data_IF_929006548902
#
_entry.id   IF_929006548902
#
_cell.length_a   1.000
_cell.length_b   1.000
_cell.length_c   1.000
_cell.angle_alpha   90.00
_cell.angle_beta   90.00
_cell.angle_gamma   90.00
#
_symmetry.space_group_name_H-M   'P 1'
#
loop_
_entity.id
_entity.type
_entity.pdbx_description
1 polymer ?
#
# COMPACT_ATOMS: atom_id res chain seq x y z
N UNK A 1 -5.96 -28.33 27.64
CA UNK A 1 -5.04 -28.27 26.85
C UNK A 1 -6.46 -27.41 25.81
N UNK A 2 -6.74 -26.02 25.12
CA UNK A 2 -7.65 -25.73 24.28
C UNK A 2 -7.01 -26.75 23.26
N UNK A 3 -8.08 -27.43 22.40
CA UNK A 3 -7.83 -27.98 21.18
C UNK A 3 -7.74 -26.63 20.47
N UNK A 4 -6.65 -26.59 19.46
CA UNK A 4 -6.57 -26.13 18.08
C UNK A 4 -7.99 -26.48 17.00
N UNK A 5 -8.42 -25.23 16.87
CA UNK A 5 -10.09 -25.45 15.97
C UNK A 5 -8.99 -24.96 14.79
N UNK A 6 -8.37 -25.74 13.68
CA UNK A 6 -8.23 -25.48 12.51
C UNK A 6 -8.97 -24.79 11.37
N UNK A 7 -9.92 -25.61 11.54
CA UNK A 7 -11.05 -24.91 10.41
C UNK A 7 -12.03 -23.71 11.06
N UNK A 8 -12.10 -23.34 12.05
CA UNK A 8 -12.23 -21.69 12.93
C UNK A 8 -11.36 -20.79 12.86
N UNK A 9 -9.63 -21.37 12.40
CA UNK A 9 -8.66 -20.52 12.65
C UNK A 9 -8.56 -19.99 10.91
N UNK A 10 -9.10 -20.89 10.10
CA UNK A 10 -8.72 -21.06 8.78
C UNK A 10 -10.34 -20.14 8.25
N UNK A 11 -11.03 -20.14 8.89
CA UNK A 11 -12.31 -19.42 8.33
C UNK A 11 -12.04 -17.51 9.12
N UNK A 12 -11.44 -17.45 10.45
CA UNK A 12 -11.03 -16.27 10.63
C UNK A 12 -10.05 -15.59 9.95
N UNK A 13 -8.94 -15.99 9.47
CA UNK A 13 -7.86 -16.06 8.70
C UNK A 13 -8.77 -15.49 6.99
N UNK A 14 -9.76 -16.05 6.65
CA UNK A 14 -10.19 -15.98 5.28
C UNK A 14 -11.05 -14.73 5.24
N UNK A 15 -11.79 -14.33 6.36
CA UNK A 15 -12.25 -13.15 6.78
C UNK A 15 -11.45 -11.92 6.89
N UNK A 16 -10.22 -12.16 7.41
CA UNK A 16 -9.41 -11.16 7.59
C UNK A 16 -8.60 -10.97 6.43
N UNK A 17 -8.44 -11.79 5.23
CA UNK A 17 -7.96 -11.36 3.91
C UNK A 17 -9.55 -10.58 3.02
N UNK A 18 -10.86 -10.53 3.33
CA UNK A 18 -11.34 -10.80 2.78
C UNK A 18 -11.78 -9.18 3.08
N UNK A 19 -11.43 -9.03 4.35
CA UNK A 19 -11.90 -7.75 5.12
C UNK A 19 -10.37 -6.54 4.40
N UNK A 20 -9.50 -6.95 4.25
CA UNK A 20 -8.37 -6.43 4.28
C UNK A 20 -8.51 -6.05 2.44
N UNK A 21 -9.12 -7.02 1.15
CA UNK A 21 -8.94 -6.74 -0.20
C UNK A 21 -10.41 -5.76 -0.39
N UNK A 22 -11.25 -5.30 0.88
CA UNK A 22 -12.21 -4.69 0.36
C UNK A 22 -11.76 -3.29 0.80
N UNK A 23 -11.04 -3.36 2.06
CA UNK A 23 -10.31 -1.89 2.03
C UNK A 23 -9.53 -1.34 1.49
N UNK A 24 -8.77 -2.04 0.38
CA UNK A 24 -7.73 -1.82 -0.52
C UNK A 24 -7.96 -0.74 -1.62
N UNK A 25 -9.10 -0.81 -1.73
CA UNK A 25 -9.78 0.99 -3.06
C UNK A 25 -9.44 1.87 -2.19
N UNK A 26 -9.81 2.49 -1.12
CA UNK A 26 -9.16 3.45 0.25
C UNK A 26 -7.57 3.81 0.71
N UNK A 27 -7.56 2.40 0.34
CA UNK A 27 -5.63 2.84 0.86
C UNK A 27 -4.79 3.06 -0.58
N UNK A 28 -5.04 2.68 -1.33
CA UNK A 28 -4.63 3.12 -2.92
C UNK A 28 -5.06 4.21 -3.05
N UNK A 29 -6.71 4.96 -2.88
CA UNK A 29 -7.01 6.11 -3.42
C UNK A 29 -5.99 7.32 -2.05
N UNK A 30 -6.14 6.85 -0.87
CA UNK A 30 -4.81 8.16 -0.37
C UNK A 30 -3.29 8.36 -1.63
N UNK A 31 -3.01 6.99 -1.86
CA UNK A 31 -1.69 6.93 -2.02
C UNK A 31 -1.98 7.87 -3.41
N UNK A 32 -3.03 7.46 -4.33
CA UNK A 32 -3.49 8.37 -5.24
C UNK A 32 -3.49 9.58 -5.52
N UNK A 33 -4.24 10.17 -4.44
CA UNK A 33 -4.24 11.38 -3.96
C UNK A 33 -3.06 12.11 -3.96
N UNK A 34 -1.86 11.81 -3.51
CA UNK A 34 -1.01 12.36 -3.03
C UNK A 34 -0.07 12.59 -4.76
N UNK A 35 -0.54 11.42 -5.69
CA UNK A 35 0.23 11.66 -7.03
C UNK A 35 -0.53 12.95 -7.84
N UNK A 36 -1.94 12.90 -7.60
CA UNK A 36 -2.79 14.11 -8.33
C UNK A 36 -2.35 15.60 -7.62
N UNK A 37 -2.04 15.87 -6.54
CA UNK A 37 -1.32 16.40 -5.73
C UNK A 37 0.40 17.11 -6.32
N UNK A 38 0.64 16.27 -6.97
CA UNK A 38 2.27 15.99 -7.18
C UNK A 38 2.37 16.62 -8.76
N UNK A 39 1.02 16.67 -9.63
CA UNK A 39 1.61 17.01 -10.68
C UNK A 39 1.37 18.41 -10.75
N UNK A 40 1.20 19.63 -10.08
CA UNK A 40 1.36 20.81 -9.89
C UNK A 40 2.47 21.48 -9.56
N UNK A 41 3.09 20.91 -9.29
CA UNK A 41 4.68 22.06 -8.81
C UNK A 41 4.63 22.50 -7.73
N UNK A 42 3.87 21.82 -6.87
CA UNK A 42 3.83 21.86 -5.72
C UNK A 42 4.89 21.22 -5.25
N UNK A 43 5.99 21.67 -4.19
CA UNK A 43 6.96 20.69 -3.46
C UNK A 43 5.89 19.63 -2.31
N UNK A 44 6.12 18.99 -2.60
CA UNK A 44 5.02 17.86 -1.46
C UNK A 44 5.28 17.90 -0.26
N UNK A 45 4.27 18.48 0.50
CA UNK A 45 3.81 18.39 2.48
C UNK A 45 5.00 17.35 2.69
N UNK A 46 5.81 17.48 3.96
CA UNK A 46 6.17 16.44 4.04
C UNK A 46 5.51 15.59 4.84
N UNK A 47 4.52 16.53 5.40
CA UNK A 47 3.34 15.25 6.16
C UNK A 47 2.66 14.62 5.26
N UNK A 48 2.54 14.74 3.91
CA UNK A 48 1.52 14.16 3.08
C UNK A 48 2.72 12.83 2.97
N UNK A 49 3.71 13.56 2.08
CA UNK A 49 4.52 12.38 2.22
C UNK A 49 5.08 11.24 3.55
N UNK A 50 4.97 11.92 4.55
CA UNK A 50 5.26 10.83 5.95
C UNK A 50 4.02 9.94 5.52
N UNK A 51 2.75 10.63 5.18
CA UNK A 51 1.36 9.55 5.14
C UNK A 51 1.14 8.71 4.21
N UNK A 52 1.93 8.78 3.10
CA UNK A 52 2.45 7.79 2.04
C UNK A 52 2.99 6.92 2.45
N UNK A 53 4.47 7.08 3.05
CA UNK A 53 5.16 6.83 3.16
C UNK A 53 4.63 5.49 4.51
N UNK A 54 3.96 6.22 5.32
CA UNK A 54 3.33 4.95 6.57
C UNK A 54 2.23 4.48 5.92
N UNK A 55 1.93 4.53 4.67
CA UNK A 55 0.29 3.77 4.48
C UNK A 55 1.33 2.57 3.31
N UNK A 56 2.66 3.20 2.43
CA UNK A 56 2.83 1.52 1.88
C UNK A 56 3.60 0.77 2.99
N UNK A 57 4.01 1.27 3.95
CA UNK A 57 4.72 0.73 4.81
C UNK A 57 3.31 -0.95 5.38
N UNK A 58 2.58 0.00 5.99
CA UNK A 58 1.51 -1.07 6.85
C UNK A 58 0.84 -1.87 5.63
N UNK A 59 0.77 -1.07 3.96
CA UNK A 59 0.29 -2.20 2.81
C UNK A 59 0.80 -3.17 2.78
N UNK A 60 2.89 -2.97 2.63
CA UNK A 60 3.27 -4.16 2.57
C UNK A 60 3.03 -5.15 3.17
N UNK A 61 3.41 -4.36 4.99
CA UNK A 61 3.43 -5.75 5.99
C UNK A 61 2.30 -6.21 6.31
N UNK A 62 0.85 -5.88 5.85
CA UNK A 62 -0.10 -6.29 6.26
C UNK A 62 -0.56 -7.01 4.65
N UNK A 63 -0.41 -6.68 3.46
CA UNK A 63 -0.71 -7.84 2.04
C UNK A 63 0.70 -9.05 2.57
N UNK A 64 1.86 -8.97 3.08
CA UNK A 64 3.04 -10.18 3.10
C UNK A 64 2.32 -10.76 4.18
N UNK A 65 1.65 -10.40 5.03
CA UNK A 65 1.14 -11.26 6.49
C UNK A 65 -0.23 -12.19 6.10
N UNK A 66 -1.36 -11.77 5.19
CA UNK A 66 -1.94 -12.31 3.98
C UNK A 66 -2.28 -13.22 3.44
N UNK A 67 -0.93 -12.92 2.88
CA UNK A 67 -0.10 -14.73 1.47
C UNK A 67 -0.31 -12.85 0.01
N UNK A 68 -0.69 -12.05 0.02
CA UNK A 68 -0.82 -11.53 -0.98
C UNK A 68 0.65 -10.92 -1.36
N UNK A 69 1.41 -11.91 -1.74
CA UNK A 69 3.07 -11.48 -2.07
C UNK A 69 3.12 -10.14 -3.04
N UNK A 70 2.65 -10.64 -4.30
CA UNK A 70 2.38 -9.39 -5.46
C UNK A 70 1.95 -8.08 -4.69
N UNK A 71 0.88 -7.56 -3.83
CA UNK A 71 0.87 -6.15 -3.21
C UNK A 71 1.99 -6.06 -2.47
N UNK A 72 2.19 -6.74 -1.50
CA UNK A 72 3.50 -6.76 -0.84
C UNK A 72 4.87 -6.32 -1.27
N UNK A 73 4.91 -6.50 -2.56
CA UNK A 73 6.33 -6.59 -3.30
C UNK A 73 5.91 -5.14 -4.19
N UNK A 74 4.77 -4.87 -4.34
CA UNK A 74 4.59 -3.44 -5.39
C UNK A 74 4.53 -2.59 -4.32
N UNK A 75 3.63 -2.83 -2.93
CA UNK A 75 4.02 -1.58 -1.68
C UNK A 75 5.46 -1.27 -1.55
N UNK A 76 6.20 -2.41 -1.34
CA UNK A 76 7.94 -2.01 -0.64
C UNK A 76 8.79 -1.46 -1.95
N UNK A 77 8.04 -2.26 -3.36
CA UNK A 77 9.17 -1.41 -4.17
C UNK A 77 8.74 0.32 -4.38
N UNK A 78 7.40 0.41 -4.20
CA UNK A 78 6.90 1.97 -3.89
C UNK A 78 7.56 2.48 -2.72
N UNK A 79 7.85 2.03 -1.70
CA UNK A 79 8.23 2.48 -0.51
C UNK A 79 9.81 2.85 -0.93
N UNK A 80 10.68 1.91 -1.56
CA UNK A 80 12.30 2.46 -1.65
C UNK A 80 12.21 3.07 -2.65
N UNK A 81 10.99 3.24 -3.74
CA UNK A 81 11.31 4.17 -4.81
C UNK A 81 11.84 5.56 -4.10
N UNK A 82 10.68 5.90 -3.44
CA UNK A 82 10.01 6.98 -2.54
C UNK A 82 10.85 7.62 -1.56
N UNK A 83 11.92 6.28 -0.86
CA UNK A 83 13.06 6.46 0.35
C UNK A 83 14.45 7.13 -0.93
N UNK A 84 14.37 6.85 -2.29
CA UNK A 84 15.50 7.24 -2.45
C UNK A 84 15.50 8.76 -3.34
N UNK A 85 14.63 9.28 -3.48
CA UNK A 85 14.36 10.66 -3.69
C UNK A 85 14.35 11.98 -2.91
N UNK A 86 15.52 13.00 -3.28
CA UNK A 86 16.03 13.98 -2.91
C UNK A 86 14.33 14.86 -2.51
N UNK A 87 15.02 15.34 -1.50
CA UNK A 87 13.81 15.66 -0.45
C UNK A 87 13.79 17.16 -1.43
N UNK A 88 12.49 17.53 -2.05
CA UNK A 88 12.34 18.81 -2.84
C UNK A 88 11.75 18.65 -4.31
N UNK A 89 12.41 17.79 -4.69
CA UNK A 89 12.31 17.35 -6.08
C UNK A 89 11.18 16.89 -6.34
N UNK A 90 10.70 16.70 -7.64
CA UNK A 90 9.19 16.54 -8.13
C UNK A 90 8.96 15.04 -8.12
N UNK A 91 7.92 14.02 -7.54
CA UNK A 91 8.08 12.71 -8.17
C UNK A 91 8.02 12.18 -9.46
N UNK A 92 8.80 11.61 -9.89
CA UNK A 92 8.47 10.81 -11.18
C UNK A 92 7.01 10.22 -11.87
N UNK A 93 6.64 10.79 -12.30
CA UNK A 93 5.54 10.52 -12.83
C UNK A 93 4.59 8.79 -13.42
N UNK A 94 5.50 8.17 -13.18
CA UNK A 94 5.31 6.75 -12.90
C UNK A 94 5.53 6.07 -11.46
N UNK A 95 6.25 6.72 -10.61
CA UNK A 95 6.59 6.54 -9.37
C UNK A 95 5.73 5.32 -8.51
N UNK A 96 4.43 5.16 -9.08
CA UNK A 96 3.40 4.43 -8.09
C UNK A 96 3.53 3.23 -8.95
N UNK A 97 3.61 3.02 -10.10
CA UNK A 97 3.66 2.14 -11.17
C UNK A 97 3.59 0.59 -10.74
N UNK A 98 4.10 0.16 -9.93
CA UNK A 98 4.23 -1.29 -9.29
C UNK A 98 2.77 -1.33 -8.77
N UNK A 99 2.24 -0.88 -8.23
CA UNK A 99 0.89 -0.73 -7.68
C UNK A 99 -0.33 -0.55 -9.05
N UNK A 100 -0.04 -0.27 -9.93
CA UNK A 100 -0.94 -0.27 -11.31
C UNK A 100 -1.59 -1.27 -11.46
N UNK A 101 -1.11 -2.56 -11.53
CA UNK A 101 -1.99 -3.64 -11.60
C UNK A 101 -2.69 -3.78 -10.33
N UNK A 102 -2.95 -3.39 -9.38
CA UNK A 102 -3.75 -3.98 -8.22
C UNK A 102 -4.83 -2.51 -8.46
N UNK A 103 -4.47 -1.68 -8.90
CA UNK A 103 -5.27 -0.27 -9.06
C UNK A 103 -6.31 -0.65 -9.69
N UNK A 104 -6.29 -1.39 -10.93
CA UNK A 104 -7.25 -1.46 -12.01
C UNK A 104 -8.00 -3.05 -11.73
N UNK A 105 -7.34 -3.80 -10.43
CA UNK A 105 -7.72 -4.94 -10.23
C UNK A 105 -9.02 -4.62 -9.11
N UNK A 106 -9.32 -3.43 -8.70
CA UNK A 106 -10.21 -3.14 -7.84
C UNK A 106 -11.28 -2.10 -8.34
#
# INVERSE_FOLDING_TARGET
>A
MAQFDEAAFAAGLQDLKVKFYHGLPERIALILRANANSVSGWHYDAQMMDEVMDELHRLAGAAGSLGFDGLATAARSVELQLKQLPVGEPLPDDWFAPLQPWIESV
#
